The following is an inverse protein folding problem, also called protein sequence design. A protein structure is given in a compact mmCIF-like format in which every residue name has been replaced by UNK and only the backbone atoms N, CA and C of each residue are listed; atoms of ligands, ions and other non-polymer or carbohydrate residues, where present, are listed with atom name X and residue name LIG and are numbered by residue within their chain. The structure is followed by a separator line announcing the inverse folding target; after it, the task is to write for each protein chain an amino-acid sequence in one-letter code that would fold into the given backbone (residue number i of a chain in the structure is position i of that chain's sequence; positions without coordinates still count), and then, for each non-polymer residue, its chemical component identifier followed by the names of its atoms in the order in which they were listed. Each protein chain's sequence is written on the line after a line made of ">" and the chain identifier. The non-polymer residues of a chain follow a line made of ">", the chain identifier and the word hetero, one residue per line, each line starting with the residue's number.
data_IF_533747229549
#
_entry.id   IF_533747229549
#
_cell.length_a   1.000
_cell.length_b   1.000
_cell.length_c   1.000
_cell.angle_alpha   90.00
_cell.angle_beta   90.00
_cell.angle_gamma   90.00
#
_symmetry.space_group_name_H-M   'P 1'
#
loop_
_entity.id
_entity.type
_entity.pdbx_description
1 polymer ?
#
# COMPACT_ATOMS: atom_id res chain seq x y z
N UNK A 1 40.74 38.86 -16.79
CA UNK A 1 39.37 38.60 -16.79
C UNK A 1 38.64 37.28 -16.38
N UNK A 2 39.56 36.65 -15.23
CA UNK A 2 39.06 35.05 -14.87
C UNK A 2 38.50 35.33 -13.07
N UNK A 3 39.18 36.09 -12.18
CA UNK A 3 38.70 36.45 -11.03
C UNK A 3 37.12 37.12 -11.00
N UNK A 4 36.23 37.40 -11.73
CA UNK A 4 35.05 37.35 -11.93
C UNK A 4 33.83 36.55 -11.80
N UNK A 5 34.09 34.79 -12.25
CA UNK A 5 32.88 33.85 -12.02
C UNK A 5 33.57 33.07 -10.96
N UNK A 6 33.93 33.70 -10.06
CA UNK A 6 34.29 32.64 -9.17
C UNK A 6 32.98 33.05 -7.76
N UNK A 7 32.76 34.29 -7.64
CA UNK A 7 31.39 35.19 -6.70
C UNK A 7 30.27 34.71 -6.93
N UNK A 8 30.48 34.65 -8.50
CA UNK A 8 28.77 34.44 -8.76
C UNK A 8 28.57 33.13 -8.16
N UNK A 9 29.59 32.10 -8.47
CA UNK A 9 28.35 30.83 -8.15
C UNK A 9 28.44 30.73 -6.32
N UNK A 10 29.56 31.31 -5.51
CA UNK A 10 29.43 30.92 -4.20
C UNK A 10 27.77 32.00 -3.52
N UNK A 11 27.31 33.06 -4.08
CA UNK A 11 26.26 33.73 -4.53
C UNK A 11 24.84 32.64 -4.03
N UNK A 12 25.16 31.73 -5.31
CA UNK A 12 24.02 31.03 -6.18
C UNK A 12 24.09 29.84 -5.13
N UNK A 13 24.76 29.27 -3.86
CA UNK A 13 24.99 28.35 -3.04
C UNK A 13 24.30 28.66 -1.74
N UNK A 14 24.99 29.83 -1.15
CA UNK A 14 23.97 30.57 -0.08
C UNK A 14 22.66 31.49 -0.27
N UNK A 15 22.51 31.47 -1.57
CA UNK A 15 20.71 31.70 -1.78
C UNK A 15 19.54 30.46 -1.83
N UNK A 16 20.45 29.46 -2.63
CA UNK A 16 19.96 28.08 -2.45
C UNK A 16 20.08 27.62 -0.96
N UNK A 17 20.48 27.79 0.45
CA UNK A 17 20.54 27.21 1.11
C UNK A 17 19.87 28.12 2.14
N UNK A 18 19.37 29.83 1.84
CA UNK A 18 18.79 30.00 2.79
C UNK A 18 17.00 30.06 2.33
N UNK A 19 17.09 29.71 0.92
CA UNK A 19 15.26 29.42 0.23
C UNK A 19 14.87 27.80 1.02
N UNK A 20 16.12 27.22 1.42
CA UNK A 20 16.01 25.78 1.92
C UNK A 20 15.32 25.75 3.03
N UNK A 21 16.33 26.70 3.76
CA UNK A 21 16.16 27.32 5.21
C UNK A 21 14.76 27.30 5.72
N UNK A 22 13.91 28.92 4.88
CA UNK A 22 12.64 29.13 4.69
C UNK A 22 11.39 28.24 4.45
N UNK A 23 11.80 27.55 3.59
CA UNK A 23 10.92 26.92 3.47
C UNK A 23 10.73 25.43 4.40
N UNK A 24 11.99 25.08 5.22
CA UNK A 24 11.32 24.02 6.74
C UNK A 24 10.83 24.72 7.81
N UNK A 25 11.49 26.33 7.80
CA UNK A 25 10.76 27.49 8.53
C UNK A 25 9.45 27.37 8.36
N UNK A 26 8.55 27.30 7.08
CA UNK A 26 7.40 27.33 6.82
C UNK A 26 6.65 26.14 7.21
N UNK A 27 7.12 25.04 6.66
CA UNK A 27 6.59 24.13 7.15
C UNK A 27 6.28 23.53 8.32
N UNK A 28 7.62 24.05 9.12
CA UNK A 28 7.53 23.67 10.96
C UNK A 28 6.33 24.81 11.32
N UNK A 29 6.06 25.97 11.26
CA UNK A 29 5.36 26.52 11.49
C UNK A 29 3.50 26.02 10.67
N UNK A 30 3.74 25.76 10.04
CA UNK A 30 1.80 25.08 9.17
C UNK A 30 2.24 23.43 10.09
N UNK A 31 2.96 22.77 10.22
CA UNK A 31 2.96 21.83 11.06
C UNK A 31 2.46 21.91 12.69
N UNK A 32 2.92 23.09 13.60
CA UNK A 32 2.43 23.41 14.41
C UNK A 32 1.02 24.42 14.42
N UNK A 33 0.51 24.84 13.81
CA UNK A 33 -0.67 25.41 13.53
C UNK A 33 -1.54 24.23 13.10
N UNK A 34 -1.31 23.19 12.26
CA UNK A 34 -2.08 21.87 12.13
C UNK A 34 -2.80 21.38 13.44
N UNK A 35 -1.54 21.22 14.25
CA UNK A 35 -1.68 20.21 15.26
C UNK A 35 -2.24 21.12 16.37
N UNK A 36 -2.42 22.42 16.56
CA UNK A 36 -2.92 23.12 17.33
C UNK A 36 -4.96 23.14 16.89
N UNK A 37 -4.95 23.18 15.18
CA UNK A 37 -6.41 23.45 14.84
C UNK A 37 -6.79 21.99 15.31
N UNK A 38 -6.11 20.25 15.08
CA UNK A 38 -6.24 19.24 15.87
C UNK A 38 -6.77 19.38 16.84
N UNK A 39 -5.72 19.58 17.90
CA UNK A 39 -6.52 19.64 19.20
C UNK A 39 -7.27 20.39 19.48
N UNK A 40 -8.08 21.77 19.31
CA UNK A 40 -8.80 22.63 19.14
C UNK A 40 -10.67 22.03 18.73
N UNK A 41 -9.84 21.15 17.72
CA UNK A 41 -11.33 20.79 17.14
C UNK A 41 -11.78 19.20 18.06
N UNK A 42 -10.85 18.40 18.75
CA UNK A 42 -10.47 17.79 19.85
C UNK A 42 -11.21 18.23 20.89
N UNK A 43 -11.27 19.46 21.67
CA UNK A 43 -11.73 19.85 22.35
C UNK A 43 -12.73 20.04 22.50
N UNK A 44 -13.36 21.23 21.50
CA UNK A 44 -14.76 21.84 20.77
C UNK A 44 -15.78 20.17 20.80
N UNK A 45 -15.69 19.35 20.39
CA UNK A 45 -16.24 17.68 20.22
C UNK A 45 -16.62 17.12 21.00
N UNK A 46 -15.66 17.48 22.13
CA UNK A 46 -15.79 16.75 23.39
C UNK A 46 -16.74 17.92 24.46
N UNK A 47 -16.70 19.01 24.21
CA UNK A 47 -17.53 20.30 24.90
C UNK A 47 -18.83 20.37 24.35
N UNK A 48 -19.31 20.21 23.07
CA UNK A 48 -20.66 20.08 22.86
C UNK A 48 -21.32 18.37 23.00
N UNK A 49 -20.82 17.33 23.46
CA UNK A 49 -21.14 16.32 23.62
C UNK A 49 -21.55 16.06 24.99
N UNK A 50 -21.32 16.92 25.38
CA UNK A 50 -21.81 17.14 27.28
C UNK A 50 -22.51 17.60 27.84
N UNK A 51 -23.21 18.82 26.74
CA UNK A 51 -24.31 19.54 26.83
C UNK A 51 -25.64 19.11 27.12
N UNK A 52 -25.77 18.17 25.94
CA UNK A 52 -26.84 17.55 25.51
C UNK A 52 -27.36 16.29 26.35
N UNK A 53 -26.51 15.43 27.15
CA UNK A 53 -27.07 14.29 27.32
C UNK A 53 -27.24 14.27 29.15
N UNK A 54 -26.83 15.62 30.00
CA UNK A 54 -26.90 15.68 31.93
C UNK A 54 -28.18 16.51 31.71
N UNK A 55 -29.73 16.76 31.16
CA UNK A 55 -30.97 16.68 31.97
C UNK A 55 -31.62 15.51 31.95
N UNK A 56 -31.49 14.30 32.23
CA UNK A 56 -32.47 13.23 32.12
C UNK A 56 -31.57 11.99 32.72
N UNK A 57 -31.20 12.06 33.76
CA UNK A 57 -31.79 10.96 34.91
C UNK A 57 -31.72 11.36 36.12
N UNK A 58 -32.69 10.72 37.12
CA UNK A 58 -32.93 10.64 37.99
C UNK A 58 -32.03 9.37 39.04
N UNK A 59 -31.54 10.17 40.20
CA UNK A 59 -30.63 9.01 40.60
C UNK A 59 -31.22 7.62 41.21
N UNK A 60 -30.65 6.80 40.63
CA UNK A 60 -30.90 5.27 41.58
C UNK A 60 -31.07 3.83 40.37
N UNK A 61 -29.94 3.60 39.45
CA UNK A 61 -30.15 2.35 38.90
C UNK A 61 -28.45 1.91 39.02
N UNK A 62 -27.74 1.60 40.17
CA UNK A 62 -26.78 0.47 39.65
C UNK A 62 -27.41 -1.09 39.28
N UNK A 63 -27.39 -1.63 38.45
CA UNK A 63 -27.34 -2.69 37.81
C UNK A 63 -28.49 -2.56 36.60
N UNK A 64 -28.05 -2.14 35.64
CA UNK A 64 -28.43 -2.54 33.81
C UNK A 64 -27.42 -2.72 32.89
N UNK A 65 -26.06 -2.71 33.06
CA UNK A 65 -25.56 -3.44 32.11
C UNK A 65 -24.63 -4.52 31.35
N UNK A 66 -25.70 -5.43 31.87
CA UNK A 66 -25.35 -6.56 31.86
C UNK A 66 -26.89 -8.01 31.31
N UNK A 67 -28.02 -6.85 30.64
CA UNK A 67 -28.60 -7.59 30.00
C UNK A 67 -29.25 -7.34 28.77
N UNK A 68 -28.24 -7.61 27.81
CA UNK A 68 -28.09 -7.92 26.40
C UNK A 68 -27.32 -9.13 26.04
N UNK A 69 -27.53 -10.13 26.35
CA UNK A 69 -26.92 -11.59 26.06
C UNK A 69 -28.54 -11.85 25.67
N UNK A 70 -28.69 -11.76 25.03
CA UNK A 70 -29.64 -12.62 23.73
C UNK A 70 -29.17 -14.33 23.36
N UNK A 71 -29.80 -15.01 24.10
CA UNK A 71 -29.25 -16.06 23.59
C UNK A 71 -30.16 -16.79 22.43
N UNK A 72 -29.71 -16.44 21.38
CA UNK A 72 -29.73 -17.68 20.09
C UNK A 72 -28.67 -18.43 19.75
N UNK A 73 -28.68 -19.56 20.51
CA UNK A 73 -28.47 -20.86 20.23
C UNK A 73 -28.80 -21.14 19.02
N UNK A 74 -28.23 -21.65 17.94
CA UNK A 74 -28.51 -22.33 16.95
C UNK A 74 -27.05 -22.02 16.04
N UNK A 75 -26.74 -22.89 15.36
CA UNK A 75 -25.90 -23.10 14.06
C UNK A 75 -24.58 -22.15 14.39
N UNK A 76 -23.49 -22.94 14.73
CA UNK A 76 -22.18 -22.96 14.59
C UNK A 76 -21.73 -23.30 12.74
N UNK A 77 -22.32 -22.29 12.51
CA UNK A 77 -21.99 -21.40 11.09
C UNK A 77 -20.63 -21.17 11.35
N UNK A 78 -19.24 -21.21 10.73
CA UNK A 78 -18.11 -21.25 10.79
C UNK A 78 -17.88 -19.34 10.22
N UNK A 79 -18.02 -18.80 11.11
CA UNK A 79 -18.36 -17.12 10.80
C UNK A 79 -17.04 -16.84 10.13
N UNK A 80 -17.39 -16.90 8.32
CA UNK A 80 -15.59 -16.68 8.37
C UNK A 80 -15.20 -15.21 8.63
N UNK A 81 -14.19 -15.64 8.68
CA UNK A 81 -13.28 -14.67 8.87
C UNK A 81 -13.52 -13.14 7.77
N UNK A 82 -14.54 -11.94 8.29
CA UNK A 82 -14.49 -11.22 7.52
C UNK A 82 -13.77 -10.04 7.12
N UNK A 83 -12.70 -9.56 8.19
CA UNK A 83 -11.49 -9.24 7.94
C UNK A 83 -11.26 -8.55 7.09
N UNK A 84 -11.00 -9.68 5.61
CA UNK A 84 -10.74 -9.59 4.62
C UNK A 84 -11.46 -8.78 3.23
N UNK A 85 -13.10 -9.34 3.70
CA UNK A 85 -13.83 -8.74 2.83
C UNK A 85 -14.06 -7.46 2.13
N UNK A 86 -12.84 -7.03 1.72
CA UNK A 86 -13.34 -5.03 1.76
C UNK A 86 -14.71 -4.95 0.45
N UNK A 87 -14.60 -5.53 -0.35
CA UNK A 87 -15.84 -5.59 -1.49
C UNK A 87 -16.85 -5.44 -1.17
N UNK A 88 -17.97 -5.76 0.20
CA UNK A 88 -18.92 -5.91 0.67
C UNK A 88 -18.87 -4.87 1.53
N UNK A 89 -18.51 -4.30 2.15
CA UNK A 89 -18.44 -3.38 3.02
C UNK A 89 -18.24 -1.03 2.94
N UNK A 90 -17.91 -1.47 1.59
CA UNK A 90 -18.15 -0.26 1.22
C UNK A 90 -19.73 -0.27 0.17
N UNK A 91 -20.63 -0.19 0.71
CA UNK A 91 -21.58 0.20 0.13
C UNK A 91 -21.78 0.48 -1.28
N UNK A 92 -21.94 -0.30 -2.28
CA UNK A 92 -21.61 0.10 -3.57
C UNK A 92 -22.51 1.25 -4.02
N UNK A 93 -21.96 2.46 -4.06
CA UNK A 93 -22.43 3.59 -5.24
C UNK A 93 -22.33 2.70 -6.29
N UNK A 94 -23.15 2.83 -7.34
CA UNK A 94 -23.65 1.79 -8.64
C UNK A 94 -22.35 2.22 -9.61
N UNK A 95 -21.17 2.05 -9.39
CA UNK A 95 -20.00 1.97 -10.45
C UNK A 95 -20.09 0.77 -11.10
N UNK A 96 -20.57 0.91 -12.46
CA UNK A 96 -20.26 -0.50 -13.07
C UNK A 96 -19.33 -1.20 -13.60
N UNK A 97 -18.09 -0.81 -13.21
CA UNK A 97 -16.95 -1.31 -13.47
C UNK A 97 -16.20 -1.86 -12.17
N UNK A 98 -15.34 -2.77 -11.72
CA UNK A 98 -14.29 -2.44 -10.98
C UNK A 98 -13.14 -2.06 -11.38
N UNK A 99 -12.96 -1.35 -10.05
CA UNK A 99 -11.92 -0.50 -10.13
C UNK A 99 -10.33 -1.04 -10.37
N UNK A 100 -9.79 -0.11 -11.41
CA UNK A 100 -8.48 -0.62 -11.80
C UNK A 100 -7.78 -0.30 -11.14
N UNK A 101 -6.87 -1.39 -10.41
CA UNK A 101 -5.82 -1.53 -9.40
C UNK A 101 -4.79 -0.77 -9.88
N UNK A 102 -4.29 -0.41 -11.14
CA UNK A 102 -3.41 0.22 -12.06
C UNK A 102 -3.30 1.84 -11.37
N UNK A 103 -4.51 2.18 -10.96
CA UNK A 103 -5.04 3.86 -10.51
C UNK A 103 -4.94 4.02 -8.89
N UNK A 104 -4.82 3.11 -8.10
CA UNK A 104 -4.76 3.13 -6.79
C UNK A 104 -3.36 3.96 -6.43
N UNK A 105 -2.87 4.82 -5.98
CA UNK A 105 -2.03 5.67 -5.45
C UNK A 105 -1.90 4.68 -4.22
N UNK A 106 -0.22 4.87 -3.58
CA UNK A 106 -0.11 4.23 -2.23
C UNK A 106 -0.87 4.82 -0.82
N UNK A 107 -1.02 6.53 -1.08
CA UNK A 107 -1.38 7.16 0.17
C UNK A 107 -3.15 6.66 0.07
N UNK A 108 -3.84 6.67 -1.74
CA UNK A 108 -5.06 6.08 -1.46
C UNK A 108 -5.46 4.32 -0.75
N UNK A 109 -4.33 3.68 -0.94
CA UNK A 109 -4.69 2.38 -0.31
C UNK A 109 -4.38 2.66 0.81
N UNK A 110 -3.37 3.88 1.65
CA UNK A 110 -3.01 3.64 3.10
C UNK A 110 -4.36 4.26 4.01
N UNK A 111 -5.05 5.02 2.88
CA UNK A 111 -5.90 5.91 3.66
C UNK A 111 -7.54 4.99 3.32
N UNK A 112 -7.79 4.08 2.80
CA UNK A 112 -8.96 3.22 2.53
C UNK A 112 -8.78 1.93 3.43
N UNK A 113 -7.61 1.88 3.62
CA UNK A 113 -7.29 0.29 4.38
C UNK A 113 -7.68 0.71 5.76
N UNK A 114 -6.98 2.32 6.33
CA UNK A 114 -7.44 2.72 7.60
C UNK A 114 -8.52 3.01 8.12
N UNK A 115 -9.59 3.27 6.99
CA UNK A 115 -10.78 3.21 7.31
C UNK A 115 -11.74 1.81 7.26
N UNK A 116 -11.28 1.34 6.69
CA UNK A 116 -11.66 -0.59 6.74
C UNK A 116 -11.80 -0.92 8.29
N UNK A 117 -9.84 -0.92 8.23
CA UNK A 117 -9.43 -1.30 9.56
C UNK A 117 -10.33 -0.99 10.93
N UNK A 118 -10.87 0.43 10.68
CA UNK A 118 -11.57 1.32 11.57
C UNK A 118 -13.24 0.58 11.75
N UNK A 119 -13.56 0.62 11.02
CA UNK A 119 -14.80 -0.32 10.69
C UNK A 119 -15.01 -1.51 11.22
N UNK A 120 -14.00 -1.72 11.08
CA UNK A 120 -14.23 -3.45 11.72
C UNK A 120 -13.37 -3.88 13.23
N UNK A 121 -12.98 -2.80 13.74
CA UNK A 121 -12.99 -2.63 15.21
C UNK A 121 -14.23 -2.12 15.67
N UNK A 122 -14.88 -1.10 15.19
CA UNK A 122 -15.76 -0.89 15.27
C UNK A 122 -17.48 -2.03 15.50
N UNK A 123 -17.07 -2.44 14.39
CA UNK A 123 -18.34 -3.74 14.51
C UNK A 123 -18.14 -4.93 15.56
N UNK A 124 -16.86 -5.03 15.77
CA UNK A 124 -16.50 -5.98 16.73
C UNK A 124 -15.69 -7.37 16.09
N UNK A 125 -15.60 -6.99 14.73
CA UNK A 125 -15.26 -8.06 13.78
C UNK A 125 -13.57 -8.72 14.28
N UNK A 126 -12.81 -7.52 14.69
CA UNK A 126 -11.30 -7.96 14.85
C UNK A 126 -11.29 -8.06 16.34
N UNK A 127 -11.89 -7.75 17.07
CA UNK A 127 -11.76 -7.43 18.66
C UNK A 127 -13.22 -8.42 19.05
N UNK A 128 -12.57 -9.77 20.14
CA UNK A 128 -13.82 -10.35 20.49
C UNK A 128 -13.55 -10.75 22.25
N UNK A 129 -14.40 -11.06 22.64
CA UNK A 129 -14.40 -11.75 23.99
C UNK A 129 -14.61 -13.33 23.57
N UNK A 130 -13.66 -14.13 24.11
CA UNK A 130 -13.40 -15.41 24.06
C UNK A 130 -14.52 -16.21 25.53
N UNK A 131 -14.71 -17.06 25.42
CA UNK A 131 -15.95 -17.87 26.60
C UNK A 131 -15.09 -17.78 28.31
N UNK A 132 -13.91 -17.60 28.50
CA UNK A 132 -13.64 -17.77 29.33
C UNK A 132 -13.12 -16.00 29.63
N UNK A 133 -13.67 -15.34 29.08
CA UNK A 133 -13.66 -13.25 29.58
C UNK A 133 -12.70 -13.11 28.58
N UNK A 134 -11.30 -13.23 28.07
CA UNK A 134 -10.47 -13.49 27.37
C UNK A 134 -10.32 -12.40 26.11
N UNK A 135 -9.87 -11.32 25.87
CA UNK A 135 -9.97 -10.04 24.45
C UNK A 135 -8.74 -11.27 23.79
N UNK A 136 -9.84 -11.66 22.56
CA UNK A 136 -9.25 -12.33 21.14
C UNK A 136 -8.70 -10.98 20.27
N UNK A 137 -7.46 -11.03 19.74
CA UNK A 137 -7.20 -9.93 19.00
C UNK A 137 -6.14 -11.22 17.82
N UNK A 138 -6.33 -11.63 17.89
CA UNK A 138 -5.66 -12.60 16.52
C UNK A 138 -5.90 -12.39 15.19
N UNK A 139 -7.19 -11.73 14.84
CA UNK A 139 -7.69 -11.69 13.75
C UNK A 139 -7.13 -9.73 13.44
N UNK A 140 -7.32 -9.32 14.60
CA UNK A 140 -6.93 -8.01 14.58
C UNK A 140 -5.26 -8.03 13.96
N UNK A 141 -4.27 -8.68 14.95
CA UNK A 141 -2.95 -9.12 14.43
C UNK A 141 -2.76 -9.40 13.10
N UNK A 142 -3.56 -10.04 12.76
CA UNK A 142 -3.40 -11.00 10.93
C UNK A 142 -3.63 -9.28 10.13
N UNK A 143 -4.51 -8.88 10.55
CA UNK A 143 -4.40 -8.04 9.70
C UNK A 143 -3.48 -7.08 9.53
N UNK A 144 -2.96 -6.62 10.74
CA UNK A 144 -2.10 -5.42 10.69
C UNK A 144 -0.83 -6.35 9.97
N UNK A 145 -0.36 -7.21 10.53
CA UNK A 145 0.99 -8.46 10.14
C UNK A 145 0.90 -8.45 8.54
N UNK A 146 -0.34 -8.40 7.91
CA UNK A 146 -0.49 -8.11 6.48
C UNK A 146 -0.59 -6.74 5.66
N UNK A 147 -0.91 -5.69 7.25
CA UNK A 147 -0.84 -4.29 6.12
C UNK A 147 0.70 -4.01 6.20
N UNK A 148 1.61 -4.38 7.03
CA UNK A 148 2.66 -4.86 7.20
C UNK A 148 3.63 -4.60 6.07
N UNK A 149 3.19 -6.19 5.68
CA UNK A 149 3.25 -6.87 4.48
C UNK A 149 3.91 -5.60 3.34
N UNK A 150 2.33 -5.35 3.22
CA UNK A 150 2.28 -4.51 2.06
C UNK A 150 3.58 -3.66 1.88
N UNK A 151 3.29 -2.93 3.30
CA UNK A 151 4.31 -1.57 3.52
C UNK A 151 5.93 -2.19 3.17
N UNK A 152 6.39 -3.76 3.43
CA UNK A 152 7.52 -4.29 3.27
C UNK A 152 7.85 -4.54 1.52
N UNK A 153 6.46 -4.87 1.32
CA UNK A 153 6.96 -4.84 -0.41
C UNK A 153 7.12 -3.67 -1.26
N UNK A 154 6.61 -2.74 -0.76
CA UNK A 154 6.32 -0.79 -1.27
C UNK A 154 7.93 -0.56 -0.93
N UNK A 155 8.36 -0.54 0.36
CA UNK A 155 9.76 -0.64 1.13
C UNK A 155 10.77 -1.34 -0.09
N UNK A 156 10.71 -2.82 -0.25
CA UNK A 156 11.26 -3.64 -1.48
C UNK A 156 11.41 -3.07 -2.49
N UNK A 157 10.90 -2.12 -2.82
CA UNK A 157 10.95 -1.29 -4.44
C UNK A 157 10.28 -2.13 -5.81
N UNK A 158 9.06 -2.69 -5.17
CA UNK A 158 8.21 -3.34 -6.06
C UNK A 158 7.67 -2.45 -6.88
N UNK A 159 6.91 -2.83 -7.98
CA UNK A 159 6.05 -1.71 -8.52
C UNK A 159 4.71 -1.91 -7.66
N UNK A 160 4.24 -0.45 -7.84
CA UNK A 160 2.37 -0.54 -6.93
C UNK A 160 1.53 -1.82 -7.06
N UNK A 161 1.59 -1.79 -8.83
CA UNK A 161 0.88 -2.43 -9.64
C UNK A 161 0.89 -4.24 -8.99
N UNK A 162 2.05 -4.83 -8.78
CA UNK A 162 2.47 -5.79 -8.52
C UNK A 162 2.06 -6.43 -6.86
N UNK A 163 2.10 -5.06 -6.11
CA UNK A 163 1.69 -5.03 -4.82
C UNK A 163 0.11 -4.86 -4.58
N UNK A 164 -0.58 -4.44 -5.45
CA UNK A 164 -1.97 -4.30 -5.39
C UNK A 164 -2.05 -5.43 -5.59
N UNK A 165 -2.06 -6.24 -6.76
CA UNK A 165 -2.30 -7.74 -7.89
C UNK A 165 -2.12 -8.34 -5.94
N UNK A 166 -0.60 -8.81 -5.11
CA UNK A 166 -0.39 -9.25 -4.11
C UNK A 166 -1.69 -9.07 -3.02
N UNK A 167 -2.27 -7.56 -2.79
CA UNK A 167 -3.30 -6.99 -1.99
C UNK A 167 -4.32 -8.09 -2.55
N UNK A 168 -4.92 -7.75 -3.77
CA UNK A 168 -6.52 -8.63 -4.53
C UNK A 168 -6.21 -10.14 -4.24
N UNK A 169 -5.36 -10.48 -4.56
CA UNK A 169 -5.05 -12.12 -3.96
C UNK A 169 -4.97 -12.70 -2.74
N UNK A 170 -3.91 -12.24 -2.12
CA UNK A 170 -4.14 -12.68 -0.55
C UNK A 170 -5.45 -12.28 0.17
N UNK A 171 -6.11 -11.32 -0.37
CA UNK A 171 -7.52 -10.71 0.43
C UNK A 171 -9.35 -11.73 -0.51
N UNK A 172 -8.35 -12.31 -1.84
CA UNK A 172 -9.52 -13.32 -1.99
C UNK A 172 -9.49 -14.80 -0.88
N UNK A 173 -7.93 -15.06 -1.38
CA UNK A 173 -7.26 -16.41 -0.66
C UNK A 173 -8.61 -16.35 0.69
N UNK A 174 -8.22 -15.63 1.11
CA UNK A 174 -8.77 -14.94 2.92
C UNK A 174 -10.12 -15.28 2.55
N UNK A 175 -11.16 -14.86 1.48
CA UNK A 175 -12.16 -14.72 2.01
C UNK A 175 -12.70 -16.14 1.34
N UNK A 176 -11.74 -16.86 0.64
CA UNK A 176 -11.89 -18.49 0.26
C UNK A 176 -11.65 -19.10 1.58
N UNK A 177 -11.67 -18.77 3.00
CA UNK A 177 -11.07 -19.21 3.50
C UNK A 177 -10.02 -20.51 4.07
N UNK A 178 -9.55 -20.22 3.20
CA UNK A 178 -7.61 -21.57 2.55
C UNK A 178 -6.57 -20.90 3.27
N UNK A 179 -6.61 -20.06 3.83
CA UNK A 179 -4.93 -19.92 4.50
C UNK A 179 -5.33 -19.42 5.94
N UNK A 180 -4.57 -19.51 6.95
CA UNK A 180 -3.88 -19.64 8.04
C UNK A 180 -3.49 -18.06 8.33
N UNK A 181 -4.06 -16.55 8.90
CA UNK A 181 -3.17 -15.54 9.08
C UNK A 181 -2.16 -15.35 9.57
N UNK A 182 -1.66 -16.36 9.90
CA UNK A 182 -0.20 -16.52 10.59
C UNK A 182 0.99 -16.33 9.14
N UNK A 183 0.43 -17.31 7.89
CA UNK A 183 0.55 -17.51 7.45
C UNK A 183 1.25 -16.72 5.65
N UNK A 184 1.16 -15.16 5.72
CA UNK A 184 1.47 -14.29 5.05
C UNK A 184 2.67 -14.81 3.92
N UNK A 185 2.35 -15.48 2.33
CA UNK A 185 3.59 -15.15 1.83
C UNK A 185 4.54 -13.82 1.69
N UNK A 186 6.06 -14.55 1.67
CA UNK A 186 6.92 -13.59 1.96
C UNK A 186 7.29 -12.64 0.61
N UNK A 187 6.87 -13.06 -0.18
CA UNK A 187 6.99 -12.67 -1.65
C UNK A 187 5.37 -13.42 -2.56
N UNK A 188 5.46 -12.22 -3.48
CA UNK A 188 4.52 -12.16 -4.92
C UNK A 188 4.71 -13.58 -5.10
N UNK A 189 4.33 -14.55 -5.49
CA UNK A 189 4.40 -15.48 -6.37
C UNK A 189 3.66 -15.04 -7.82
N UNK A 190 4.70 -14.51 -8.58
CA UNK A 190 4.16 -14.10 -9.71
C UNK A 190 4.08 -15.93 -10.25
N UNK A 191 2.72 -15.99 -10.74
CA UNK A 191 2.16 -17.14 -11.36
C UNK A 191 3.11 -16.98 -12.62
N UNK A 192 3.78 -18.02 -12.94
CA UNK A 192 4.20 -18.39 -14.10
C UNK A 192 4.29 -19.65 -14.13
N UNK A 193 3.03 -20.01 -14.74
CA UNK A 193 3.01 -21.81 -15.10
C UNK A 193 3.92 -22.22 -16.13
N UNK A 194 5.13 -22.39 -16.12
CA UNK A 194 5.72 -23.00 -16.86
C UNK A 194 6.98 -23.69 -16.03
N UNK A 195 7.34 -25.16 -16.47
CA UNK A 195 8.07 -26.39 -15.69
C UNK A 195 9.19 -25.98 -16.32
N UNK A 196 10.15 -26.14 -14.89
CA UNK A 196 11.61 -26.90 -15.15
C UNK A 196 12.32 -25.81 -14.15
N UNK A 197 13.00 -26.89 -13.59
CA UNK A 197 13.90 -27.09 -11.97
C UNK A 197 14.88 -26.07 -12.69
N UNK A 198 15.15 -24.81 -11.83
CA UNK A 198 16.49 -24.37 -11.98
C UNK A 198 16.29 -22.94 -10.93
N UNK A 199 17.42 -23.26 -10.43
CA UNK A 199 17.89 -22.08 -8.88
C UNK A 199 16.97 -20.74 -9.19
N UNK A 200 16.58 -20.08 -8.02
CA UNK A 200 16.18 -18.77 -8.09
C UNK A 200 17.03 -17.78 -8.99
N UNK A 201 17.41 -17.50 -10.11
CA UNK A 201 18.37 -16.72 -10.59
C UNK A 201 17.75 -15.56 -10.25
N UNK A 202 18.37 -14.67 -9.74
CA UNK A 202 18.33 -13.04 -9.48
C UNK A 202 17.38 -12.20 -10.43
N UNK A 203 16.32 -11.51 -9.99
CA UNK A 203 15.90 -10.87 -11.53
C UNK A 203 16.53 -9.98 -12.19
N UNK A 204 16.19 -9.51 -13.21
CA UNK A 204 16.71 -9.01 -14.42
C UNK A 204 16.22 -7.78 -14.08
N UNK A 205 17.55 -6.66 -14.34
CA UNK A 205 17.66 -5.36 -14.13
C UNK A 205 16.70 -4.59 -15.14
N UNK A 206 16.32 -3.87 -14.59
CA UNK A 206 15.15 -3.32 -15.75
C UNK A 206 15.51 -1.95 -16.08
N UNK A 207 16.74 -1.41 -15.22
CA UNK A 207 17.40 0.19 -15.64
C UNK A 207 18.19 -0.10 -16.68
N UNK A 208 19.18 -1.75 -16.60
CA UNK A 208 20.13 -2.05 -17.83
C UNK A 208 19.31 -2.18 -19.04
N UNK A 209 17.85 -2.35 -19.08
CA UNK A 209 17.15 -2.66 -19.70
C UNK A 209 16.52 -1.58 -20.60
N UNK A 210 16.38 -0.21 -20.13
CA UNK A 210 16.03 1.31 -20.15
C UNK A 210 17.18 1.69 -21.16
N UNK A 211 16.59 2.82 -22.04
CA UNK A 211 17.61 3.81 -22.66
C UNK A 211 18.99 4.38 -21.82
N UNK A 212 18.52 4.76 -20.63
CA UNK A 212 19.07 4.78 -19.64
C UNK A 212 20.49 4.53 -19.60
N UNK A 213 20.10 3.40 -19.41
CA UNK A 213 21.33 1.93 -19.09
C UNK A 213 21.05 1.72 -17.28
N UNK A 214 21.89 0.81 -16.79
CA UNK A 214 22.55 0.85 -15.32
C UNK A 214 23.54 1.59 -14.61
N UNK A 215 23.85 2.51 -14.02
CA UNK A 215 24.48 3.50 -13.52
C UNK A 215 25.54 2.46 -12.66
N UNK A 216 25.08 1.43 -11.88
CA UNK A 216 25.44 0.62 -10.32
C UNK A 216 26.15 -0.26 -10.40
N UNK A 217 27.52 -0.18 -10.50
CA UNK A 217 29.06 -0.77 -10.60
C UNK A 217 28.48 -2.19 -9.70
N UNK A 218 27.47 -2.52 -8.88
CA UNK A 218 27.02 -3.18 -8.48
C UNK A 218 25.77 -3.55 -7.88
N UNK A 219 25.39 -3.71 -9.34
CA UNK A 219 24.30 -3.68 -8.86
C UNK A 219 23.76 -5.49 -9.09
N UNK A 220 22.81 -5.35 -7.61
CA UNK A 220 22.33 -6.80 -7.46
C UNK A 220 21.04 -7.53 -7.96
N UNK A 221 20.93 -7.08 -9.37
CA UNK A 221 20.04 -7.32 -10.47
C UNK A 221 20.53 -8.16 -12.36
N UNK A 222 20.53 -8.90 -12.60
CA UNK A 222 21.10 -9.41 -13.72
C UNK A 222 20.68 -8.54 -14.62
N UNK A 223 21.87 -8.53 -15.37
CA UNK A 223 22.17 -7.59 -17.07
C UNK A 223 21.97 -8.23 -17.90
N UNK A 224 20.67 -8.49 -18.14
CA UNK A 224 20.60 -9.44 -19.36
C UNK A 224 19.04 -8.81 -19.96
N UNK A 225 19.39 -9.47 -21.33
CA UNK A 225 17.80 -8.94 -22.18
C UNK A 225 16.48 -9.47 -21.32
N UNK A 226 15.59 -8.51 -21.37
CA UNK A 226 14.36 -8.67 -20.78
C UNK A 226 13.24 -9.50 -21.90
N UNK A 227 13.57 -9.20 -23.24
CA UNK A 227 12.87 -9.79 -24.25
C UNK A 227 12.93 -11.19 -24.10
N UNK A 228 11.42 -11.84 -24.13
CA UNK A 228 11.17 -13.71 -24.07
C UNK A 228 12.33 -14.16 -25.40
N UNK A 229 12.93 -15.36 -24.71
CA UNK A 229 13.40 -15.92 -25.84
C UNK A 229 15.23 -15.31 -25.92
N UNK A 230 15.53 -13.86 -25.81
CA UNK A 230 16.93 -13.80 -26.02
C UNK A 230 18.04 -13.90 -24.29
N UNK A 231 17.63 -13.09 -23.32
CA UNK A 231 18.53 -13.60 -21.72
C UNK A 231 19.65 -13.11 -22.46
N UNK A 232 20.37 -12.59 -23.75
CA UNK A 232 21.74 -12.21 -23.50
C UNK A 232 21.91 -11.17 -22.91
N UNK A 233 23.66 -10.71 -22.55
CA UNK A 233 23.86 -9.81 -21.95
C UNK A 233 23.95 -8.54 -22.69
N UNK A 234 22.94 -8.40 -23.20
CA UNK A 234 22.65 -7.18 -23.65
C UNK A 234 21.11 -6.11 -23.95
N UNK A 235 21.19 -5.13 -23.65
CA UNK A 235 19.88 -4.74 -23.29
C UNK A 235 18.40 -4.65 -24.43
N UNK A 236 17.70 -4.79 -24.08
CA UNK A 236 16.30 -5.07 -25.14
C UNK A 236 16.26 -4.01 -26.00
N UNK A 237 16.87 -2.77 -26.57
CA UNK A 237 16.73 -1.63 -27.61
C UNK A 237 18.00 -2.19 -28.68
N UNK A 238 19.00 -2.95 -28.80
CA UNK A 238 19.70 -3.70 -29.96
C UNK A 238 18.89 -4.35 -30.27
N UNK A 239 17.62 -4.61 -30.29
CA UNK A 239 16.54 -5.52 -30.82
C UNK A 239 15.86 -4.94 -31.92
N UNK A 240 15.44 -3.20 -31.62
CA UNK A 240 14.86 -2.54 -32.63
C UNK A 240 15.67 -1.87 -34.04
N UNK A 241 17.19 -2.41 -33.71
CA UNK A 241 17.71 -2.11 -35.13
C UNK A 241 18.03 -2.98 -36.15
N UNK A 242 17.38 -4.24 -35.83
CA UNK A 242 17.32 -5.11 -36.64
C UNK A 242 16.27 -5.48 -37.63
N UNK A 243 14.86 -4.79 -36.98
CA UNK A 243 13.81 -4.59 -37.73
C UNK A 243 13.59 -3.63 -39.20
N UNK A 244 14.37 -2.96 -39.35
CA UNK A 244 14.39 -1.32 -39.79
C UNK A 244 15.20 -1.35 -40.99
N UNK A 245 15.81 -2.49 -40.99
CA UNK A 245 16.69 -2.89 -42.28
C UNK A 245 16.94 -3.78 -43.96
N UNK A 246 15.31 -4.35 -43.62
CA UNK A 246 14.89 -5.45 -44.55
C UNK A 246 13.53 -4.39 -45.43
N UNK A 247 13.20 -3.33 -45.18
CA UNK A 247 12.42 -2.50 -46.33
C UNK A 247 13.10 -1.73 -47.10
N UNK A 248 13.60 -1.60 -47.93
CA UNK A 248 14.42 -0.49 -48.48
C UNK A 248 15.22 -0.37 -49.70
N UNK A 249 15.21 -1.70 -50.33
CA UNK A 249 16.45 -2.31 -51.71
C UNK A 249 15.28 -2.51 -53.06
N UNK A 250 14.36 -2.41 -53.73
CA UNK A 250 13.80 -3.10 -54.92
C UNK A 250 12.88 -1.90 -55.17
N UNK A 251 13.85 -0.87 -55.98
CA UNK A 251 13.59 0.25 -57.42
C UNK A 251 14.83 1.29 -57.45
N UNK A 252 15.65 0.21 -58.56
CA UNK A 252 15.96 1.08 -59.76
C UNK A 252 17.12 0.41 -60.39
N UNK A 253 16.84 -0.61 -61.25
CA UNK A 253 17.48 -0.03 -62.71
C UNK A 253 16.67 -0.36 -64.28
N UNK A 254 16.66 0.74 -65.03
CA UNK A 254 16.96 0.79 -66.45
C UNK A 254 17.38 -0.62 -67.36
#
# INVERSE_FOLDING_TARGET
>A
GQEATEGAAGDLAALRKEVEELEIKALTRRRAQLQRELNGNQTAAFSQGLSDCCLLFPAGVHEAFLSCAGVESGQSARKRSRAYLIRDFVKPTPIKQPPNLSKISTGQWISDNAQILQRLIDDGSLIYLNDDGSVNTSELRGYLLYSQKIGELLDANYSPNVVWEFDEDYRKLMADGGANPAAVPSTPERSTQSEGISQPQAPVCLSFNSTAGCQRSSCRYRHVCKLPGCGKPHPAQLHRQSSDAAEGSTAYRH
#
